data_IF_376920093950
#
_entry.id   IF_376920093950
#
_cell.length_a   1.000
_cell.length_b   1.000
_cell.length_c   1.000
_cell.angle_alpha   90.00
_cell.angle_beta   90.00
_cell.angle_gamma   90.00
#
_symmetry.space_group_name_H-M   'P 1'
#
loop_
_entity.id
_entity.type
_entity.pdbx_description
1 polymer ?
#
# COMPACT_ATOMS: atom_id res chain seq x y z
N UNK A 1 -50.08 55.23 -20.20
CA UNK A 1 -49.22 54.24 -19.65
C UNK A 1 -47.75 55.18 -19.34
N UNK A 2 -47.67 55.17 -18.09
CA UNK A 2 -46.48 55.99 -17.32
C UNK A 2 -45.60 55.30 -17.04
N UNK A 3 -44.15 54.67 -17.74
CA UNK A 3 -43.64 53.65 -17.68
C UNK A 3 -42.28 54.79 -16.67
N UNK A 4 -42.66 54.30 -14.75
CA UNK A 4 -41.27 55.42 -13.92
C UNK A 4 -40.21 54.74 -14.56
N UNK A 5 -39.51 55.53 -14.77
CA UNK A 5 -37.74 55.14 -15.01
C UNK A 5 -37.34 54.83 -13.45
N UNK A 6 -37.21 53.69 -12.75
CA UNK A 6 -36.51 53.53 -11.59
C UNK A 6 -34.99 53.55 -11.55
N UNK A 7 -34.63 55.14 -11.42
CA UNK A 7 -32.96 55.56 -10.92
C UNK A 7 -32.48 54.60 -9.85
N UNK A 8 -32.01 53.57 -10.47
CA UNK A 8 -31.26 52.73 -9.17
C UNK A 8 -30.33 53.23 -8.60
N UNK A 9 -30.22 54.28 -7.50
CA UNK A 9 -28.97 55.25 -6.87
C UNK A 9 -28.05 54.21 -7.41
N UNK A 10 -26.37 54.52 -7.58
CA UNK A 10 -25.83 53.69 -8.42
C UNK A 10 -24.77 53.43 -6.63
N UNK A 11 -25.29 54.20 -5.64
CA UNK A 11 -24.82 54.12 -4.34
C UNK A 11 -25.31 52.43 -3.55
N UNK A 12 -26.61 52.13 -3.72
CA UNK A 12 -27.17 51.08 -3.68
C UNK A 12 -26.35 49.95 -4.43
N UNK A 13 -25.49 49.83 -5.27
CA UNK A 13 -25.19 48.86 -6.22
C UNK A 13 -23.78 48.56 -5.42
N UNK A 14 -23.26 50.14 -5.36
CA UNK A 14 -21.91 49.31 -4.73
C UNK A 14 -21.82 49.01 -3.33
N UNK A 15 -22.85 49.49 -2.28
CA UNK A 15 -23.16 48.53 -1.24
C UNK A 15 -23.15 47.52 -0.92
N UNK A 16 -24.59 47.00 -2.10
CA UNK A 16 -24.61 45.41 -2.49
C UNK A 16 -23.15 44.79 -2.82
N UNK A 17 -22.37 45.13 -3.98
CA UNK A 17 -21.05 44.56 -4.42
C UNK A 17 -20.11 44.28 -3.49
N UNK A 18 -20.01 45.68 -2.44
CA UNK A 18 -18.94 45.17 -0.90
C UNK A 18 -19.58 44.34 0.01
N UNK A 19 -21.23 44.29 -0.43
CA UNK A 19 -21.50 43.09 1.32
C UNK A 19 -21.12 42.21 0.55
N UNK A 20 -21.15 41.35 -0.60
CA UNK A 20 -21.15 40.31 -1.34
C UNK A 20 -19.28 39.94 -1.13
N UNK A 21 -18.86 40.69 -1.52
CA UNK A 21 -17.26 40.93 -1.20
C UNK A 21 -16.87 40.59 -0.10
N UNK A 22 -17.14 41.11 1.01
CA UNK A 22 -16.93 40.73 2.21
C UNK A 22 -17.51 39.52 2.91
N UNK A 23 -18.60 39.20 2.59
CA UNK A 23 -19.17 38.06 2.91
C UNK A 23 -18.34 36.90 2.52
N UNK A 24 -17.78 37.03 0.82
CA UNK A 24 -17.13 35.72 0.28
C UNK A 24 -15.50 35.94 1.19
N UNK A 25 -15.20 36.93 1.64
CA UNK A 25 -13.64 37.10 2.35
C UNK A 25 -13.90 36.39 3.86
N UNK A 26 -15.52 36.80 4.73
CA UNK A 26 -15.44 36.18 5.39
C UNK A 26 -15.80 34.92 5.53
N UNK A 27 -16.87 34.21 4.59
CA UNK A 27 -16.91 32.10 3.97
C UNK A 27 -15.40 31.72 4.01
N UNK A 28 -14.01 32.43 3.63
CA UNK A 28 -12.98 31.58 2.89
C UNK A 28 -11.98 32.04 4.35
N UNK A 29 -12.40 32.97 5.28
CA UNK A 29 -11.75 32.84 6.51
C UNK A 29 -12.24 31.75 7.42
N UNK A 30 -13.54 31.59 7.75
CA UNK A 30 -14.76 30.47 7.77
C UNK A 30 -14.15 29.04 7.31
N UNK A 31 -14.12 28.94 6.25
CA UNK A 31 -13.67 27.71 6.01
C UNK A 31 -12.26 27.50 5.96
N UNK A 32 -11.31 28.56 6.59
CA UNK A 32 -9.88 28.07 6.87
C UNK A 32 -9.16 27.93 8.36
N UNK A 33 -10.42 28.64 9.08
CA UNK A 33 -10.29 28.70 10.33
C UNK A 33 -10.93 28.12 11.24
N UNK A 34 -12.11 27.39 10.83
CA UNK A 34 -13.33 26.29 11.72
C UNK A 34 -12.45 24.80 11.11
N UNK A 35 -12.59 24.32 12.39
CA UNK A 35 -12.41 22.61 12.11
C UNK A 35 -13.76 21.98 11.30
N UNK A 36 -13.29 21.12 10.04
CA UNK A 36 -14.20 20.45 9.18
C UNK A 36 -15.26 20.13 9.99
N UNK A 37 -16.18 19.97 9.84
CA UNK A 37 -17.37 18.90 9.97
C UNK A 37 -16.29 17.37 10.50
N UNK A 38 -17.05 16.90 11.49
CA UNK A 38 -16.29 15.57 11.69
C UNK A 38 -16.14 15.03 10.85
N UNK A 39 -14.97 14.23 10.53
CA UNK A 39 -14.84 13.31 8.84
C UNK A 39 -15.85 11.56 9.25
N UNK A 40 -16.33 12.05 8.52
CA UNK A 40 -17.71 10.57 8.07
C UNK A 40 -16.38 9.38 7.88
N UNK A 41 -15.04 10.01 6.95
CA UNK A 41 -14.71 8.96 6.14
C UNK A 41 -13.44 9.32 7.13
N UNK A 42 -12.15 8.42 6.88
CA UNK A 42 -10.91 8.50 6.94
C UNK A 42 -10.22 9.42 5.95
N UNK A 43 -11.07 9.58 4.87
CA UNK A 43 -10.21 10.11 3.91
C UNK A 43 -10.92 11.82 3.89
N UNK A 44 -9.97 12.97 3.74
CA UNK A 44 -10.11 14.30 3.51
C UNK A 44 -10.88 14.39 2.21
N UNK A 45 -12.30 15.34 2.09
CA UNK A 45 -12.91 15.54 1.45
C UNK A 45 -11.99 16.96 0.31
N UNK A 46 -12.94 16.46 -1.00
CA UNK A 46 -12.16 17.52 -1.45
C UNK A 46 -12.92 18.96 -1.24
N UNK A 47 -11.81 19.89 -1.09
CA UNK A 47 -12.43 21.59 -0.52
C UNK A 47 -12.90 22.34 -2.02
N UNK A 48 -13.16 23.81 -1.46
CA UNK A 48 -13.31 24.91 -3.22
C UNK A 48 -11.75 25.12 -3.48
N UNK A 49 -10.94 24.92 -2.94
CA UNK A 49 -9.55 24.93 -3.57
C UNK A 49 -8.32 23.59 -4.21
N UNK A 50 -9.70 23.00 -3.75
CA UNK A 50 -9.33 21.23 -4.89
C UNK A 50 -8.55 21.51 -6.25
N UNK A 51 -9.40 22.13 -7.06
CA UNK A 51 -8.68 21.68 -8.35
C UNK A 51 -7.97 22.75 -8.55
N UNK A 52 -7.89 24.18 -7.91
CA UNK A 52 -6.20 24.68 -7.58
C UNK A 52 -5.16 24.04 -7.16
N UNK A 53 -5.58 23.48 -6.42
CA UNK A 53 -4.81 22.80 -5.19
C UNK A 53 -3.63 21.59 -6.51
N UNK A 54 -4.99 20.88 -7.03
CA UNK A 54 -4.71 19.47 -7.84
C UNK A 54 -3.63 20.34 -9.33
N UNK A 55 -4.09 21.21 -9.49
CA UNK A 55 -3.26 21.92 -10.84
C UNK A 55 -1.93 22.13 -10.75
N UNK A 56 -2.08 22.87 -9.65
CA UNK A 56 -0.41 23.72 -8.72
C UNK A 56 0.47 21.84 -8.82
N UNK A 57 -0.23 20.77 -8.29
CA UNK A 57 0.41 19.82 -7.58
C UNK A 57 1.32 19.08 -9.40
N UNK A 58 0.27 19.09 -9.91
CA UNK A 58 0.34 18.50 -11.39
C UNK A 58 1.24 19.16 -11.86
N UNK A 59 1.54 20.68 -12.05
CA UNK A 59 2.50 21.14 -12.98
C UNK A 59 4.10 20.95 -12.41
N UNK A 60 3.79 20.76 -10.54
CA UNK A 60 5.15 20.51 -9.49
C UNK A 60 5.63 19.07 -10.20
N UNK A 61 4.72 18.22 -10.16
CA UNK A 61 4.98 17.04 -10.60
C UNK A 61 5.82 16.69 -11.96
N UNK A 62 5.28 17.46 -13.06
CA UNK A 62 5.45 17.20 -13.97
C UNK A 62 6.85 18.06 -14.48
N UNK A 63 6.98 19.10 -14.43
CA UNK A 63 8.49 19.98 -13.91
C UNK A 63 9.76 19.21 -12.79
N UNK A 64 9.07 18.72 -11.91
CA UNK A 64 10.20 17.65 -11.38
C UNK A 64 10.48 16.47 -12.39
N UNK A 65 9.22 15.87 -12.82
CA UNK A 65 9.78 14.39 -14.26
C UNK A 65 10.70 14.84 -14.67
N UNK A 66 9.95 15.86 -15.38
CA UNK A 66 11.09 16.70 -16.80
C UNK A 66 12.61 17.30 -16.18
N UNK A 67 12.82 17.65 -15.16
CA UNK A 67 14.04 17.56 -14.58
C UNK A 67 14.86 16.49 -14.00
N UNK A 68 14.30 15.51 -13.86
CA UNK A 68 15.07 14.53 -13.73
C UNK A 68 15.06 13.81 -14.78
N UNK A 69 14.59 14.27 -15.91
CA UNK A 69 15.06 13.19 -17.39
C UNK A 69 16.40 14.24 -17.84
N UNK A 70 16.45 15.36 -17.34
CA UNK A 70 17.66 15.88 -17.35
C UNK A 70 19.13 15.66 -16.26
N UNK A 71 18.92 15.07 -15.15
CA UNK A 71 19.36 15.06 -14.29
C UNK A 71 19.86 13.35 -14.65
N UNK A 72 21.72 13.59 -14.47
CA UNK A 72 22.52 12.06 -14.59
C UNK A 72 22.54 11.45 -13.52
N UNK A 73 21.49 11.42 -12.06
CA UNK A 73 21.50 10.87 -10.78
C UNK A 73 21.09 10.34 -10.65
N UNK A 74 21.54 8.74 -10.34
CA UNK A 74 20.81 7.15 -10.43
C UNK A 74 20.12 7.10 -9.38
N UNK A 75 20.02 7.43 -8.63
CA UNK A 75 18.51 7.27 -7.37
C UNK A 75 19.10 9.01 -6.61
N UNK A 76 17.71 8.95 -6.02
CA UNK A 76 17.33 10.13 -5.11
C UNK A 76 15.76 10.80 -5.76
N UNK A 77 15.75 12.07 -4.81
CA UNK A 77 14.47 12.41 -5.04
C UNK A 77 13.68 12.70 -6.02
N UNK A 78 12.78 12.00 -6.24
CA UNK A 78 12.03 11.99 -7.80
C UNK A 78 12.33 11.19 -8.84
N UNK A 79 13.18 10.19 -8.44
CA UNK A 79 14.09 9.30 -9.61
C UNK A 79 13.63 7.94 -9.60
N UNK A 80 14.33 6.91 -8.61
CA UNK A 80 13.88 5.76 -7.53
C UNK A 80 14.49 5.84 -6.30
N UNK A 81 13.71 5.50 -5.28
CA UNK A 81 14.39 5.05 -3.73
C UNK A 81 15.86 4.44 -3.51
N UNK A 82 15.95 3.75 -4.60
CA UNK A 82 17.50 2.98 -4.75
C UNK A 82 17.99 3.30 -6.06
N UNK A 83 19.55 2.88 -6.53
CA UNK A 83 20.40 2.84 -7.64
C UNK A 83 20.20 1.79 -8.38
N UNK A 84 19.85 0.39 -6.93
CA UNK A 84 19.80 -1.08 -7.96
C UNK A 84 18.69 -1.32 -7.48
N UNK A 85 17.98 -2.83 -8.23
CA UNK A 85 17.32 -3.35 -8.60
C UNK A 85 17.51 -4.09 -7.19
N UNK A 86 18.10 -4.57 -7.35
CA UNK A 86 18.31 -6.13 -6.22
C UNK A 86 18.28 -5.28 -4.97
N UNK A 87 18.75 -4.28 -4.55
CA UNK A 87 18.52 -3.53 -3.02
C UNK A 87 16.90 -2.98 -2.99
N UNK A 88 15.95 -3.16 -4.11
CA UNK A 88 14.60 -3.12 -3.65
C UNK A 88 14.27 -4.03 -2.90
N UNK A 89 14.49 -5.73 -3.59
CA UNK A 89 13.87 -6.47 -2.99
C UNK A 89 14.07 -7.56 -2.06
N UNK A 90 14.75 -6.83 -1.05
CA UNK A 90 15.98 -7.60 -0.45
C UNK A 90 14.74 -7.14 0.98
N UNK A 91 14.80 -7.87 2.16
CA UNK A 91 14.18 -7.58 3.48
C UNK A 91 15.05 -5.81 3.84
N UNK A 92 14.11 -4.77 3.95
CA UNK A 92 14.62 -3.52 4.34
C UNK A 92 15.40 -3.39 5.71
N UNK A 93 16.06 -3.08 6.40
CA UNK A 93 16.12 -2.17 7.81
C UNK A 93 14.88 -1.82 8.21
N UNK A 94 14.23 -2.24 9.47
CA UNK A 94 12.98 -1.83 9.76
C UNK A 94 13.93 -0.50 10.87
N UNK A 95 12.98 0.49 10.93
CA UNK A 95 13.07 1.53 11.68
C UNK A 95 12.66 1.14 13.23
N UNK A 96 13.12 1.83 14.52
CA UNK A 96 12.58 1.12 15.75
C UNK A 96 11.62 1.63 15.72
N UNK A 97 10.68 2.13 15.16
CA UNK A 97 9.06 2.82 15.73
C UNK A 97 8.72 1.63 15.13
N UNK A 98 7.58 1.33 16.32
CA UNK A 98 6.80 0.02 16.61
C UNK A 98 5.78 0.43 15.31
N UNK A 99 6.04 1.21 14.38
CA UNK A 99 4.96 1.07 13.44
C UNK A 99 5.48 0.55 11.95
N UNK A 100 6.62 0.32 11.98
CA UNK A 100 7.72 0.29 10.95
C UNK A 100 7.07 -1.33 10.37
N UNK A 101 7.17 -1.76 8.99
CA UNK A 101 6.13 -2.88 8.35
C UNK A 101 7.22 -2.95 7.21
N UNK A 102 7.76 -3.90 6.72
CA UNK A 102 8.17 -4.72 5.63
C UNK A 102 7.76 -5.51 4.96
N UNK A 103 6.80 -6.01 4.40
CA UNK A 103 6.12 -6.87 3.77
C UNK A 103 6.03 -7.13 2.28
N UNK A 104 5.88 -8.74 2.22
CA UNK A 104 6.11 -9.35 0.79
C UNK A 104 4.55 -10.03 0.81
N UNK A 105 3.59 -9.62 -0.81
CA UNK A 105 2.88 -10.42 -0.43
C UNK A 105 2.43 -11.31 -2.19
N UNK A 106 2.30 -12.72 -2.14
CA UNK A 106 1.95 -13.03 -3.23
C UNK A 106 0.23 -13.97 -3.00
N UNK A 107 0.06 -13.98 -4.53
CA UNK A 107 -1.12 -14.84 -4.67
C UNK A 107 -1.37 -14.94 -6.20
N UNK A 108 -1.48 -16.10 -6.25
CA UNK A 108 -2.01 -16.70 -7.31
C UNK A 108 -3.12 -18.05 -7.17
N UNK A 109 -3.68 -18.22 -8.43
CA UNK A 109 -5.15 -19.16 -8.62
C UNK A 109 -4.93 -19.53 -9.73
N UNK A 110 -5.27 -20.65 -10.40
CA UNK A 110 -5.63 -21.17 -11.46
C UNK A 110 -6.70 -21.95 -11.52
N UNK A 111 -6.88 -22.23 -13.29
CA UNK A 111 -8.14 -22.77 -13.32
C UNK A 111 -8.52 -24.14 -13.51
N UNK A 112 -8.34 -24.97 -12.78
CA UNK A 112 -8.04 -26.09 -12.12
C UNK A 112 -8.57 -25.79 -10.43
N UNK A 113 -8.35 -24.89 -10.03
CA UNK A 113 -9.48 -24.62 -9.10
C UNK A 113 -8.13 -24.40 -8.00
N UNK A 114 -7.16 -24.45 -7.82
CA UNK A 114 -6.19 -24.40 -7.08
C UNK A 114 -6.08 -22.79 -6.62
N UNK A 115 -5.47 -22.13 -5.37
CA UNK A 115 -5.14 -21.02 -5.67
C UNK A 115 -4.58 -20.97 -4.12
N UNK A 116 -3.46 -20.20 -3.74
CA UNK A 116 -2.44 -19.67 -2.83
C UNK A 116 -2.22 -18.30 -2.53
N UNK A 117 -2.38 -17.84 -1.21
CA UNK A 117 -1.44 -16.74 -0.57
C UNK A 117 -0.26 -17.13 -0.02
N UNK A 118 0.64 -16.54 -0.37
CA UNK A 118 1.71 -16.25 1.07
C UNK A 118 1.98 -14.96 0.69
N UNK A 119 1.92 -14.41 2.19
CA UNK A 119 2.17 -13.03 2.63
C UNK A 119 3.42 -13.21 3.69
N UNK A 120 4.49 -12.44 3.96
CA UNK A 120 4.90 -12.19 5.22
C UNK A 120 5.42 -10.76 5.91
N UNK A 121 5.08 -10.23 6.47
CA UNK A 121 5.14 -8.80 7.51
C UNK A 121 5.94 -8.94 8.40
N UNK A 122 7.25 -8.29 8.63
CA UNK A 122 8.14 -8.05 9.16
C UNK A 122 8.37 -6.78 9.82
N UNK A 123 8.13 -6.92 11.39
CA UNK A 123 7.73 -6.08 12.44
C UNK A 123 9.09 -5.92 13.13
N UNK A 124 9.23 -4.69 13.54
CA UNK A 124 10.11 -4.60 15.04
C UNK A 124 10.08 -5.49 16.28
N UNK A 125 11.26 -5.51 17.29
CA UNK A 125 11.72 -6.49 17.91
C UNK A 125 11.17 -8.11 17.57
N UNK A 126 11.40 -8.35 16.52
CA UNK A 126 11.67 -9.77 16.08
C UNK A 126 10.61 -10.09 15.56
N UNK A 127 9.40 -9.45 15.64
CA UNK A 127 7.81 -10.11 15.09
C UNK A 127 7.85 -10.10 13.97
N UNK A 128 7.14 -11.06 13.47
CA UNK A 128 6.77 -11.43 11.74
C UNK A 128 4.92 -11.86 11.47
N UNK A 129 4.54 -11.09 10.45
CA UNK A 129 2.96 -11.70 11.00
C UNK A 129 3.32 -12.79 9.26
N UNK A 130 3.18 -13.86 9.47
CA UNK A 130 2.99 -15.11 8.29
C UNK A 130 1.47 -16.03 7.97
N UNK A 131 1.13 -14.95 6.54
CA UNK A 131 -0.23 -15.56 6.25
C UNK A 131 -0.34 -16.77 5.03
N UNK A 132 -0.48 -17.96 5.17
CA UNK A 132 -0.68 -19.01 4.06
C UNK A 132 -2.09 -19.16 4.10
N UNK A 133 -2.81 -19.55 2.95
CA UNK A 133 -3.55 -19.22 2.54
C UNK A 133 -3.43 -20.60 1.56
N UNK A 134 -3.88 -21.48 1.06
CA UNK A 134 -4.22 -22.81 0.12
C UNK A 134 -5.14 -23.75 -0.29
N UNK A 135 -5.88 -23.50 -1.32
CA UNK A 135 -7.20 -23.68 -1.87
C UNK A 135 -6.90 -24.67 -2.49
N UNK A 136 -7.53 -25.49 -2.63
CA UNK A 136 -7.51 -27.16 -3.36
C UNK A 136 -8.50 -27.31 -4.28
N UNK A 137 -8.56 -27.74 -4.83
CA UNK A 137 -10.01 -28.42 -5.86
C UNK A 137 -10.84 -29.32 -4.88
N UNK A 138 -10.32 -30.26 -4.16
CA UNK A 138 -11.01 -30.87 -3.24
C UNK A 138 -11.69 -30.66 -1.90
N UNK A 139 -10.80 -30.26 -0.90
CA UNK A 139 -11.01 -29.05 0.07
C UNK A 139 -11.37 -27.55 -0.18
N UNK A 140 -12.12 -26.90 1.07
CA UNK A 140 -12.10 -25.45 1.05
C UNK A 140 -10.65 -24.97 1.33
N UNK A 141 -10.50 -23.71 1.57
CA UNK A 141 -9.46 -22.89 2.10
C UNK A 141 -8.93 -23.85 3.06
N UNK A 142 -7.82 -24.07 3.08
CA UNK A 142 -6.37 -24.60 4.06
C UNK A 142 -5.35 -23.42 4.80
N UNK A 143 -5.21 -23.15 6.23
CA UNK A 143 -4.81 -22.57 6.72
C UNK A 143 -3.88 -22.94 7.92
N UNK A 144 -3.02 -22.38 8.70
CA UNK A 144 -2.09 -22.48 9.13
C UNK A 144 -3.25 -22.63 11.00
N UNK A 145 -2.75 -23.54 12.07
CA UNK A 145 -3.05 -23.47 13.15
C UNK A 145 -3.41 -22.31 13.66
N UNK A 146 -2.59 -21.21 14.08
CA UNK A 146 -2.54 -19.89 14.20
C UNK A 146 -3.44 -18.61 13.55
N UNK A 147 -3.93 -19.68 12.23
CA UNK A 147 -5.06 -18.20 11.98
C UNK A 147 -6.08 -18.02 12.85
N UNK A 148 -6.13 -16.76 13.01
CA UNK A 148 -6.04 -15.11 11.91
C UNK A 148 -4.85 -15.38 12.42
N UNK A 149 -4.49 -15.20 14.01
CA UNK A 149 -3.29 -14.36 14.59
C UNK A 149 -1.97 -14.50 13.71
N UNK A 150 -1.50 -15.55 13.78
CA UNK A 150 -0.12 -15.42 12.60
C UNK A 150 0.62 -15.18 12.90
N UNK A 151 0.95 -15.12 14.31
CA UNK A 151 2.47 -14.47 14.67
C UNK A 151 3.32 -15.20 15.12
N UNK A 152 4.55 -15.00 14.11
CA UNK A 152 6.24 -15.58 14.88
C UNK A 152 7.13 -14.42 15.35
N UNK A 153 7.89 -15.53 15.91
CA UNK A 153 9.43 -15.13 16.34
C UNK A 153 9.99 -15.09 15.46
N UNK A 154 11.21 -14.18 15.24
CA UNK A 154 12.04 -14.47 14.43
C UNK A 154 13.02 -14.36 15.36
N UNK A 155 14.22 -15.11 14.91
CA UNK A 155 15.52 -15.56 15.51
C UNK A 155 16.70 -14.69 14.97
N UNK A 156 17.72 -14.39 15.60
CA UNK A 156 18.77 -13.26 14.98
C UNK A 156 19.00 -13.57 13.71
N UNK A 157 19.31 -14.82 13.73
CA UNK A 157 19.64 -15.82 12.21
C UNK A 157 19.07 -15.40 10.95
N UNK A 158 17.23 -15.16 11.35
CA UNK A 158 16.35 -14.46 10.94
C UNK A 158 16.30 -13.27 10.03
N UNK A 159 17.48 -11.96 10.31
CA UNK A 159 17.93 -11.20 10.18
C UNK A 159 17.83 -10.85 8.91
N UNK A 160 17.54 -10.27 8.07
CA UNK A 160 18.04 -10.00 6.71
C UNK A 160 17.31 -11.07 5.66
N UNK A 161 16.62 -12.09 5.97
CA UNK A 161 15.68 -13.06 5.21
C UNK A 161 14.18 -13.25 5.94
N UNK A 162 13.56 -13.08 4.49
CA UNK A 162 12.24 -13.78 4.71
C UNK A 162 12.20 -15.11 5.26
N UNK A 163 11.91 -14.76 6.22
CA UNK A 163 11.96 -16.46 6.90
C UNK A 163 11.38 -16.69 8.33
N UNK A 164 9.84 -17.52 8.36
CA UNK A 164 8.91 -17.16 9.78
C UNK A 164 8.21 -18.41 8.86
N UNK A 165 7.32 -19.13 10.79
CA UNK A 165 6.77 -20.06 10.10
C UNK A 165 6.45 -20.47 8.92
N UNK A 166 7.61 -21.42 9.17
CA UNK A 166 7.21 -22.25 7.95
C UNK A 166 7.46 -21.99 6.49
N UNK A 167 7.14 -20.59 6.41
CA UNK A 167 7.57 -19.85 5.31
C UNK A 167 8.73 -19.60 5.19
N UNK A 168 9.18 -19.91 3.50
CA UNK A 168 10.57 -19.03 3.04
C UNK A 168 10.16 -18.58 2.13
N UNK A 169 10.71 -16.91 1.43
CA UNK A 169 10.69 -16.27 0.26
C UNK A 169 12.01 -15.89 0.07
N UNK A 170 12.70 -16.48 -1.18
CA UNK A 170 13.93 -16.00 -1.42
C UNK A 170 13.98 -15.64 -2.85
N UNK A 171 14.29 -14.07 -3.00
CA UNK A 171 14.89 -13.58 -4.31
C UNK A 171 15.47 -14.58 -5.43
N UNK A 172 15.13 -14.90 -6.11
CA UNK A 172 16.35 -15.72 -7.72
C UNK A 172 16.49 -14.53 -8.83
N UNK A 173 15.77 -13.63 -8.67
CA UNK A 173 15.95 -12.83 -10.14
C UNK A 173 15.28 -10.96 -9.70
N UNK A 174 16.14 -10.29 -8.83
CA UNK A 174 15.21 -8.99 -8.81
C UNK A 174 14.03 -8.33 -9.15
N UNK A 175 12.81 -8.65 -8.77
CA UNK A 175 11.88 -7.95 -9.08
C UNK A 175 11.21 -8.86 -10.12
N UNK A 176 11.68 -9.38 -10.76
CA UNK A 176 10.97 -10.76 -11.57
C UNK A 176 10.79 -12.07 -11.31
N UNK A 177 11.90 -12.55 -10.51
CA UNK A 177 11.41 -14.20 -9.92
C UNK A 177 11.97 -14.27 -8.72
N UNK A 178 10.79 -15.15 -7.80
CA UNK A 178 10.90 -15.53 -6.45
C UNK A 178 10.79 -17.06 -6.42
N UNK A 179 11.24 -17.60 -5.08
CA UNK A 179 10.99 -18.66 -4.79
C UNK A 179 10.60 -19.22 -3.71
N UNK A 180 9.50 -19.72 -3.60
CA UNK A 180 8.44 -19.65 -2.16
C UNK A 180 8.60 -21.22 -1.77
N UNK A 181 8.59 -21.21 -0.67
CA UNK A 181 8.32 -22.69 0.15
C UNK A 181 7.83 -22.37 1.21
N UNK A 182 6.78 -23.31 1.54
CA UNK A 182 5.96 -23.62 3.13
C UNK A 182 6.25 -24.69 3.41
N UNK A 183 6.45 -25.08 4.87
CA UNK A 183 6.27 -26.53 4.64
C UNK A 183 5.65 -26.33 6.48
N UNK A 184 4.77 -27.44 6.52
CA UNK A 184 3.99 -27.22 8.16
C UNK A 184 2.19 -27.21 7.47
N UNK A 185 1.59 -27.44 8.89
CA UNK A 185 0.55 -28.08 9.20
C UNK A 185 -0.36 -27.08 8.78
N UNK A 186 -1.39 -27.42 7.95
CA UNK A 186 -2.66 -27.18 7.55
C UNK A 186 -3.71 -27.34 8.04
N UNK A 187 -4.78 -26.53 8.36
CA UNK A 187 -6.23 -27.38 8.70
C UNK A 187 -7.33 -26.59 7.64
N UNK A 188 -8.14 -27.21 7.28
CA UNK A 188 -9.13 -27.13 6.69
C UNK A 188 -10.52 -25.41 7.71
N UNK A 189 -10.33 -24.64 6.91
CA UNK A 189 -10.86 -23.19 7.20
C UNK A 189 -12.52 -23.73 7.94
N UNK A 190 -13.08 -24.65 7.43
CA UNK A 190 -14.32 -25.15 8.04
C UNK A 190 -14.20 -25.74 9.07
N UNK A 191 -13.06 -26.06 9.38
CA UNK A 191 -12.88 -27.33 10.53
C UNK A 191 -13.42 -26.79 12.09
N UNK A 192 -13.44 -27.25 12.94
CA UNK A 192 -13.37 -26.36 14.24
C UNK A 192 -11.81 -26.56 14.68
N UNK A 193 -11.26 -25.61 15.28
CA UNK A 193 -10.46 -24.77 15.64
C UNK A 193 -9.96 -26.14 16.95
N UNK A 194 -10.87 -27.11 17.75
CA UNK A 194 -10.52 -27.84 19.00
C UNK A 194 -10.36 -29.41 17.96
N UNK A 195 -11.35 -29.17 17.03
CA UNK A 195 -11.58 -30.77 16.22
C UNK A 195 -10.61 -31.11 14.97
N UNK A 196 -9.79 -30.15 14.05
CA UNK A 196 -9.68 -29.91 13.32
C UNK A 196 -8.44 -30.99 12.72
N UNK A 197 -8.47 -32.17 11.58
CA UNK A 197 -7.19 -33.12 11.45
C UNK A 197 -6.65 -31.57 10.87
N UNK A 198 -5.07 -31.82 11.04
CA UNK A 198 -3.94 -30.85 10.27
C UNK A 198 -3.25 -31.93 9.14
N UNK A 199 -2.80 -31.60 8.16
CA UNK A 199 -2.68 -31.98 7.04
C UNK A 199 -1.50 -31.17 6.92
N UNK A 200 -0.07 -32.44 7.08
CA UNK A 200 1.28 -32.09 6.52
C UNK A 200 1.54 -31.16 4.81
N UNK A 201 1.42 -30.26 5.20
CA UNK A 201 1.67 -29.41 3.43
C UNK A 201 2.97 -29.25 3.41
N UNK A 202 3.50 -29.44 2.17
CA UNK A 202 4.68 -28.92 1.31
C UNK A 202 4.41 -27.96 0.18
N UNK A 203 4.74 -26.41 0.36
CA UNK A 203 4.71 -25.65 -0.80
C UNK A 203 5.89 -25.56 -1.02
N UNK A 204 5.94 -25.40 -2.97
CA UNK A 204 7.37 -25.01 -3.70
C UNK A 204 6.85 -24.61 -4.68
N UNK A 205 6.98 -23.16 -5.12
CA UNK A 205 6.09 -22.15 -6.00
C UNK A 205 7.58 -21.53 -6.63
N UNK A 206 7.77 -20.89 -7.41
CA UNK A 206 8.53 -20.67 -8.46
C UNK A 206 7.32 -19.48 -8.81
N UNK A 207 7.97 -18.28 -8.69
CA UNK A 207 7.30 -17.18 -8.76
C UNK A 207 7.79 -16.22 -10.16
N UNK A 208 7.34 -15.97 -11.39
CA UNK A 208 7.73 -14.78 -12.49
C UNK A 208 6.93 -14.06 -12.66
N UNK A 209 7.31 -13.04 -13.07
CA UNK A 209 6.86 -12.00 -14.11
C UNK A 209 7.51 -11.83 -15.09
N UNK A 210 6.62 -11.55 -15.99
CA UNK A 210 7.06 -11.08 -17.62
C UNK A 210 6.79 -9.33 -18.03
N UNK A 211 6.09 -9.02 -17.04
CA UNK A 211 5.59 -7.89 -16.57
C UNK A 211 6.96 -6.88 -17.06
N UNK A 212 6.70 -5.98 -17.24
CA UNK A 212 7.89 -4.49 -16.65
C UNK A 212 8.24 -4.18 -15.21
N UNK A 213 9.37 -3.71 -14.90
CA UNK A 213 8.99 -3.70 -13.59
C UNK A 213 8.08 -2.11 -13.26
N UNK A 214 7.53 -1.90 -12.50
CA UNK A 214 6.54 -1.02 -11.92
C UNK A 214 7.31 -0.52 -10.63
N UNK A 215 7.51 0.74 -10.78
CA UNK A 215 8.35 1.81 -9.57
C UNK A 215 7.36 2.75 -9.60
N UNK A 216 6.98 2.61 -8.33
CA UNK A 216 6.11 3.21 -7.69
C UNK A 216 6.69 5.08 -7.64
N UNK A 217 7.97 5.33 -7.49
CA UNK A 217 8.38 6.89 -7.36
C UNK A 217 8.38 7.55 -8.60
N UNK A 218 8.43 7.05 -9.64
CA UNK A 218 8.78 7.14 -10.96
C UNK A 218 6.95 6.88 -11.95
N UNK A 219 6.48 6.12 -11.79
CA UNK A 219 5.58 5.67 -12.24
C UNK A 219 3.89 5.80 -12.58
N UNK A 220 3.84 6.24 -10.83
CA UNK A 220 2.39 6.67 -10.43
C UNK A 220 2.00 7.55 -11.64
N UNK A 221 0.62 7.58 -11.95
CA UNK A 221 0.12 8.90 -12.95
C UNK A 221 -0.41 10.03 -11.53
N UNK A 222 0.44 10.97 -12.72
CA UNK A 222 0.90 12.49 -11.81
C UNK A 222 -0.36 13.16 -11.24
N UNK A 223 -1.42 13.01 -12.34
CA UNK A 223 -2.69 13.41 -11.92
C UNK A 223 -3.58 12.81 -11.06
N UNK A 224 -3.32 11.99 -10.56
CA UNK A 224 -4.13 10.79 -9.22
C UNK A 224 -3.18 11.24 -8.23
N UNK A 225 -1.84 11.08 -8.27
CA UNK A 225 -1.03 12.04 -7.17
C UNK A 225 -1.82 13.10 -6.55
N UNK A 226 -1.67 14.45 -7.48
CA UNK A 226 -2.23 15.50 -7.47
C UNK A 226 -3.47 15.91 -6.98
N UNK A 227 -4.40 14.81 -6.99
CA UNK A 227 -5.63 14.76 -6.45
C UNK A 227 -5.32 14.31 -5.33
N UNK A 228 -4.84 13.38 -4.61
CA UNK A 228 -4.69 12.54 -3.78
C UNK A 228 -4.08 13.96 -2.44
N UNK A 229 -2.87 14.56 -3.12
CA UNK A 229 -2.57 16.00 -2.54
C UNK A 229 -3.41 16.92 -2.51
N UNK A 230 -3.96 17.05 -3.45
CA UNK A 230 -5.20 18.28 -3.18
C UNK A 230 -6.18 18.09 -2.45
N UNK A 231 -6.48 16.60 -1.99
CA UNK A 231 -7.63 16.18 -0.90
C UNK A 231 -7.32 16.71 0.68
N UNK A 232 -5.58 16.96 0.68
CA UNK A 232 -5.21 17.05 2.28
C UNK A 232 -5.46 18.89 2.48
N UNK A 233 -5.77 18.97 3.47
CA UNK A 233 -5.08 20.25 4.28
C UNK A 233 -3.61 20.45 3.90
N UNK A 234 -3.99 21.78 3.33
CA UNK A 234 -1.65 22.22 2.99
C UNK A 234 -1.57 23.04 4.48
N UNK A 235 -1.39 22.29 4.96
CA UNK A 235 -1.15 22.95 6.57
C UNK A 235 0.63 22.98 6.41
N UNK A 236 1.65 23.79 7.32
CA UNK A 236 3.48 23.65 7.38
C UNK A 236 3.10 22.28 8.08
N UNK A 237 2.71 21.40 8.47
CA UNK A 237 2.78 20.03 9.34
C UNK A 237 2.46 19.35 8.39
N UNK A 238 1.65 19.38 7.02
CA UNK A 238 2.14 18.53 6.09
C UNK A 238 3.25 18.81 5.37
N UNK A 239 3.55 19.41 4.92
CA UNK A 239 4.32 19.76 3.78
C UNK A 239 6.16 19.43 4.89
N UNK A 240 6.06 19.55 6.12
CA UNK A 240 6.98 19.13 7.11
C UNK A 240 6.84 17.84 7.30
N UNK A 241 5.98 16.89 7.13
CA UNK A 241 6.01 16.03 7.51
C UNK A 241 6.29 15.49 5.22
N UNK A 242 5.74 15.63 4.96
CA UNK A 242 6.02 15.47 3.23
C UNK A 242 7.78 15.30 2.63
N UNK A 243 8.16 16.26 4.22
CA UNK A 243 9.91 16.33 3.26
C UNK A 243 10.76 15.25 4.63
N UNK A 244 9.73 14.86 5.49
CA UNK A 244 10.45 13.80 5.89
C UNK A 244 10.23 12.51 5.47
N UNK A 245 9.15 12.51 4.82
CA UNK A 245 9.16 10.99 4.99
C UNK A 245 9.47 10.27 3.71
N UNK A 246 10.00 11.57 3.05
CA UNK A 246 11.11 11.31 1.58
C UNK A 246 12.30 10.93 1.67
N UNK A 247 12.75 10.84 3.03
CA UNK A 247 14.37 11.03 3.06
C UNK A 247 14.60 9.33 3.76
N UNK A 248 13.48 8.55 3.68
CA UNK A 248 14.05 7.18 4.64
C UNK A 248 12.32 6.10 3.42
N UNK A 249 13.32 5.26 2.80
CA UNK A 249 12.53 4.13 2.28
C UNK A 249 10.89 4.37 2.15
N UNK A 250 10.51 5.07 0.82
CA UNK A 250 8.92 5.41 1.07
C UNK A 250 8.45 4.06 -0.20
N UNK A 251 7.46 3.34 0.50
CA UNK A 251 6.87 2.02 -0.73
C UNK A 251 5.34 2.29 0.14
N UNK A 252 4.68 2.67 0.47
CA UNK A 252 3.31 3.19 0.22
C UNK A 252 2.69 4.66 0.70
N UNK A 253 2.27 5.45 -0.15
CA UNK A 253 1.43 6.69 0.12
C UNK A 253 0.11 6.40 -0.03
N UNK A 254 -1.19 5.43 1.08
CA UNK A 254 -2.17 5.54 0.72
C UNK A 254 -2.72 6.70 1.43
N UNK A 255 -3.33 7.72 1.06
CA UNK A 255 -3.67 9.50 1.61
C UNK A 255 -4.68 8.46 2.71
N UNK A 256 -4.16 9.05 3.80
CA UNK A 256 -5.19 8.88 5.11
C UNK A 256 -5.14 7.07 5.77
N UNK A 257 -4.11 6.25 5.33
CA UNK A 257 -4.04 5.10 6.27
C UNK A 257 -2.72 5.87 6.94
N UNK A 258 -3.24 6.04 8.64
CA UNK A 258 -2.25 6.83 9.77
C UNK A 258 -0.83 7.35 8.97
N UNK A 259 -0.70 8.98 9.10
CA UNK A 259 0.64 9.29 8.88
C UNK A 259 1.96 8.94 9.60
N UNK A 260 2.42 7.56 9.91
CA UNK A 260 3.68 7.44 10.00
C UNK A 260 4.86 6.26 9.79
N UNK A 261 6.24 6.89 9.39
CA UNK A 261 7.28 6.02 9.27
C UNK A 261 7.45 4.45 8.42
N UNK A 262 7.70 4.34 7.59
CA UNK A 262 7.99 3.10 6.62
C UNK A 262 7.12 1.88 6.30
N UNK A 263 6.23 1.59 5.90
CA UNK A 263 5.54 0.84 5.60
C UNK A 263 6.15 0.78 4.40
N UNK A 264 5.77 -0.60 3.78
CA UNK A 264 6.35 -0.97 2.60
C UNK A 264 5.33 -2.38 2.59
N UNK A 265 4.97 -2.09 1.58
CA UNK A 265 4.14 -3.89 0.79
C UNK A 265 4.31 -4.06 -0.38
N UNK A 266 5.10 -5.04 -1.16
CA UNK A 266 5.33 -5.51 -2.34
C UNK A 266 3.73 -6.07 -2.74
N UNK A 267 3.15 -5.31 -3.81
CA UNK A 267 2.35 -6.33 -3.90
C UNK A 267 2.66 -6.76 -5.56
N UNK A 268 2.63 -8.43 -5.69
CA UNK A 268 2.43 -8.75 -7.00
C UNK A 268 1.73 -9.81 -6.90
N UNK A 269 0.96 -9.24 -8.27
CA UNK A 269 -0.41 -10.04 -8.61
C UNK A 269 -0.49 -10.43 -9.93
N UNK A 270 0.02 -11.92 -10.33
CA UNK A 270 -0.78 -12.34 -11.56
C UNK A 270 -0.11 -13.96 -11.83
N UNK A 271 -0.24 -14.79 -11.57
CA UNK A 271 0.31 -16.10 -12.37
C UNK A 271 -0.48 -16.46 -13.61
N UNK A 272 -0.39 -16.17 -14.51
CA UNK A 272 -0.37 -16.94 -15.66
C UNK A 272 0.48 -17.94 -16.45
N UNK A 273 0.38 -19.27 -15.58
CA UNK A 273 0.70 -20.89 -17.16
C UNK A 273 2.23 -20.31 -17.13
N UNK A 274 2.77 -21.01 -16.25
CA UNK A 274 3.38 -22.73 -16.53
C UNK A 274 4.18 -23.04 -15.71
N UNK A 275 4.20 -24.27 -14.91
CA UNK A 275 5.31 -24.84 -13.93
C UNK A 275 4.64 -24.40 -12.19
N UNK A 276 4.20 -25.13 -11.81
CA UNK A 276 3.91 -25.05 -10.46
C UNK A 276 3.87 -26.79 -10.15
N UNK A 277 4.84 -27.55 -9.54
CA UNK A 277 5.02 -28.81 -8.44
C UNK A 277 4.31 -28.67 -7.25
N UNK A 278 3.47 -28.55 -6.62
CA UNK A 278 2.39 -28.46 -5.52
C UNK A 278 2.69 -30.26 -5.35
N UNK A 279 3.71 -30.20 -4.01
CA UNK A 279 3.53 -31.69 -4.01
C UNK A 279 2.63 -32.02 -2.20
N UNK A 280 2.18 -32.13 -2.55
CA UNK A 280 1.06 -32.58 -1.19
C UNK A 280 1.85 -34.01 -0.89
N UNK A 281 2.45 -34.36 -0.06
CA UNK A 281 2.65 -35.37 1.01
C UNK A 281 1.41 -35.24 1.75
N UNK A 282 0.65 -36.18 1.67
CA UNK A 282 -0.89 -36.24 2.26
C UNK A 282 0.33 -38.00 3.27
N UNK A 283 0.74 -37.44 4.28
CA UNK A 283 1.07 -38.81 5.02
C UNK A 283 -0.15 -38.92 6.13
N UNK A 284 -1.19 -39.96 5.20
CA UNK A 284 -2.14 -40.58 6.16
C UNK A 284 -1.57 -41.37 6.92
N UNK A 285 -1.20 -41.23 8.23
CA UNK A 285 -1.27 -41.88 9.48
C UNK A 285 -2.45 -42.43 9.29
N UNK A 286 -3.13 -43.41 8.66
CA UNK A 286 -4.21 -44.51 9.32
C UNK A 286 -3.99 -45.12 10.25
N UNK A 287 -4.58 -44.77 11.51
CA UNK A 287 -4.45 -45.08 13.01
C UNK A 287 -5.51 -46.25 12.78
N UNK A 288 -5.33 -47.53 12.29
CA UNK A 288 -6.64 -48.39 12.24
C UNK A 288 -6.25 -48.97 13.39
N UNK A 289 -7.40 -48.79 14.18
CA UNK A 289 -7.74 -49.71 15.37
C UNK A 289 -8.89 -50.07 15.08
#
# INVERSE_FOLDING_TARGET
>A
MNFHEGKIKMGTVVIFLLGVFIGLILNLVVQTFLPPPQKKSPYSNPNLFFPIKAIIFYFLMKLRKYQTKRSRKSAGYGVSSYEDKASMDRPQRLDDNMKAIDAVFFSGSCKSGWGVVLAMERRPNGLSSVVVYLKTPEHSVLVPFKHPDCIYFRSEEDEGVFQAGGLTINVCEPLKKWHLKYEGELRNVQDCIDTSAFDDVSIDLEFTSSLPIFNYDSDLDPWSMAKAFAREPWTSSFFRNLRSSRSKNTLFFIPNCYQHKNIRIIFITHLRQNFCSIIIKRTLNKWES
#
